data_IF_261617775952
#
_entry.id   IF_261617775952
#
_cell.length_a   1.000
_cell.length_b   1.000
_cell.length_c   1.000
_cell.angle_alpha   90.00
_cell.angle_beta   90.00
_cell.angle_gamma   90.00
#
_symmetry.space_group_name_H-M   'P 1'
#
loop_
_entity.id
_entity.type
_entity.pdbx_description
1 polymer ?
#
# COMPACT_ATOMS: atom_id res chain seq x y z
N UNK A 1 -26.35 42.71 21.45
CA UNK A 1 -25.05 42.86 20.79
C UNK A 1 -24.81 41.46 19.42
N UNK A 2 -25.54 41.93 18.56
CA UNK A 2 -24.72 42.62 17.25
C UNK A 2 -23.89 41.06 16.45
N UNK A 3 -24.33 41.28 15.17
CA UNK A 3 -23.71 40.34 13.96
C UNK A 3 -22.25 39.63 14.29
N UNK A 4 -22.40 38.49 13.35
CA UNK A 4 -22.75 38.53 11.82
C UNK A 4 -22.05 37.22 10.99
N UNK A 5 -22.01 36.08 10.31
CA UNK A 5 -21.28 35.54 10.15
C UNK A 5 -20.42 35.86 8.68
N UNK A 6 -18.91 36.10 8.76
CA UNK A 6 -18.42 36.53 7.54
C UNK A 6 -17.45 35.17 6.95
N UNK A 7 -18.77 34.93 5.94
CA UNK A 7 -18.04 34.29 4.89
C UNK A 7 -16.50 34.53 4.07
N UNK A 8 -15.45 34.02 3.93
CA UNK A 8 -14.78 33.96 2.87
C UNK A 8 -14.19 32.59 1.65
N UNK A 9 -15.28 32.88 1.10
CA UNK A 9 -14.71 31.96 -0.59
C UNK A 9 -13.98 32.87 -1.03
N UNK A 10 -12.94 32.17 -1.74
CA UNK A 10 -11.71 32.38 -2.19
C UNK A 10 -12.08 31.45 -3.52
N UNK A 11 -12.13 31.50 -4.48
CA UNK A 11 -11.83 30.61 -5.60
C UNK A 11 -11.13 31.75 -6.80
N UNK A 12 -9.49 31.01 -7.05
CA UNK A 12 -8.83 30.98 -7.85
C UNK A 12 -8.38 30.22 -8.74
N UNK A 13 -9.00 30.81 -9.98
CA UNK A 13 -8.44 30.09 -11.36
C UNK A 13 -7.33 30.60 -11.58
N UNK A 14 -6.94 29.31 -12.27
CA UNK A 14 -5.16 29.68 -13.47
C UNK A 14 -5.08 28.49 -14.37
N UNK A 15 -5.74 28.05 -15.32
CA UNK A 15 -5.06 28.95 -17.01
C UNK A 15 -4.57 27.62 -16.94
N UNK A 16 -4.45 27.26 -18.32
CA UNK A 16 -4.06 25.83 -19.17
C UNK A 16 -2.67 27.33 -20.28
N UNK A 17 -2.09 26.40 -20.06
CA UNK A 17 -0.73 26.32 -21.21
C UNK A 17 -0.64 25.20 -22.17
N UNK A 18 -1.33 25.66 -23.42
CA UNK A 18 -0.92 24.50 -24.56
C UNK A 18 0.10 24.68 -25.08
N UNK A 19 1.29 23.83 -25.76
CA UNK A 19 2.07 24.15 -26.32
C UNK A 19 2.24 23.09 -27.08
N UNK A 20 2.24 23.31 -28.58
CA UNK A 20 2.24 22.36 -29.99
C UNK A 20 3.99 23.23 -30.40
N UNK A 21 4.58 22.38 -30.57
CA UNK A 21 5.80 22.89 -31.50
C UNK A 21 5.95 22.11 -32.60
N UNK A 22 5.51 22.13 -33.63
CA UNK A 22 5.75 21.38 -34.74
C UNK A 22 6.97 21.84 -35.74
N UNK A 23 7.86 20.42 -36.49
CA UNK A 23 8.66 20.60 -37.72
C UNK A 23 9.82 21.38 -37.55
N UNK A 24 11.03 20.75 -37.61
CA UNK A 24 11.93 21.03 -39.02
C UNK A 24 12.54 20.27 -39.75
N UNK A 25 11.98 20.32 -41.04
CA UNK A 25 12.66 19.44 -42.16
C UNK A 25 14.33 19.36 -42.67
N UNK A 26 15.29 18.80 -42.22
CA UNK A 26 16.63 18.62 -43.06
C UNK A 26 16.22 17.75 -44.18
N UNK A 27 16.20 17.83 -45.66
CA UNK A 27 16.93 17.13 -46.62
C UNK A 27 18.68 17.39 -46.78
N UNK A 28 19.22 16.15 -46.70
CA UNK A 28 20.40 16.10 -46.80
C UNK A 28 20.73 14.56 -47.10
N UNK A 29 21.00 14.55 -48.91
CA UNK A 29 21.67 13.35 -49.65
C UNK A 29 22.26 12.95 -49.33
N UNK A 30 22.48 11.40 -49.51
CA UNK A 30 23.89 10.81 -50.18
C UNK A 30 24.23 9.81 -48.78
N UNK A 31 24.47 8.21 -49.61
CA UNK A 31 24.92 7.13 -49.45
C UNK A 31 24.37 6.33 -48.53
N UNK A 32 23.75 5.37 -49.15
CA UNK A 32 23.50 3.33 -48.37
C UNK A 32 24.63 3.35 -48.56
N UNK A 33 25.15 2.69 -46.98
CA UNK A 33 25.73 1.25 -46.74
C UNK A 33 24.84 0.48 -45.85
N UNK A 34 24.55 -0.81 -46.29
CA UNK A 34 23.84 -1.43 -45.91
C UNK A 34 23.44 -2.01 -44.57
N UNK A 35 22.66 -1.57 -43.82
CA UNK A 35 22.96 -2.04 -41.97
C UNK A 35 23.23 -3.40 -41.67
N UNK A 36 24.25 -3.57 -41.90
CA UNK A 36 24.28 -5.31 -40.44
C UNK A 36 23.24 -4.67 -39.84
N UNK A 37 22.40 -5.72 -39.54
CA UNK A 37 21.26 -5.74 -38.52
C UNK A 37 21.93 -7.24 -37.48
N UNK A 38 22.94 -5.92 -36.52
CA UNK A 38 23.25 -6.61 -35.35
C UNK A 38 22.25 -6.41 -34.54
N UNK A 39 21.12 -7.37 -34.48
CA UNK A 39 20.23 -6.95 -33.47
C UNK A 39 20.58 -6.94 -32.05
N UNK A 40 19.94 -6.16 -31.23
CA UNK A 40 20.48 -6.26 -29.96
C UNK A 40 20.24 -7.51 -28.72
N UNK A 41 21.34 -8.06 -28.44
CA UNK A 41 21.39 -9.51 -27.55
C UNK A 41 20.75 -8.67 -26.25
N UNK A 42 18.71 -9.73 -26.34
CA UNK A 42 18.43 -9.14 -25.30
C UNK A 42 18.87 -9.69 -24.27
N UNK A 43 19.62 -8.64 -23.16
CA UNK A 43 20.21 -8.92 -22.10
C UNK A 43 18.61 -9.35 -21.34
N UNK A 44 18.77 -10.98 -20.78
CA UNK A 44 17.80 -10.92 -19.86
C UNK A 44 18.63 -10.41 -18.95
N UNK A 45 18.12 -9.30 -18.22
CA UNK A 45 18.56 -8.86 -16.60
C UNK A 45 17.54 -9.43 -16.07
N UNK A 46 18.10 -10.40 -15.08
CA UNK A 46 17.18 -11.07 -13.95
C UNK A 46 16.76 -9.14 -13.21
N UNK A 47 15.94 -9.65 -13.30
CA UNK A 47 14.71 -8.60 -12.67
C UNK A 47 15.01 -9.42 -10.90
N UNK A 48 15.98 -8.43 -10.31
CA UNK A 48 16.16 -8.90 -8.63
C UNK A 48 14.35 -8.03 -8.32
N UNK A 49 13.43 -9.00 -8.80
CA UNK A 49 11.88 -8.50 -7.74
C UNK A 49 12.45 -8.08 -6.04
N UNK A 50 12.76 -7.03 -6.15
CA UNK A 50 12.73 -6.48 -4.32
C UNK A 50 11.64 -6.99 -3.56
N UNK A 51 11.75 -8.18 -3.13
CA UNK A 51 10.54 -9.02 -2.35
C UNK A 51 10.54 -7.44 -1.15
N UNK A 52 9.53 -7.89 -0.59
CA UNK A 52 8.81 -6.97 0.75
C UNK A 52 8.53 -8.42 1.33
N UNK A 53 8.95 -8.16 2.78
CA UNK A 53 8.62 -9.50 3.86
C UNK A 53 8.36 -8.43 4.98
N UNK A 54 7.35 -9.21 5.89
CA UNK A 54 7.04 -8.57 7.44
C UNK A 54 6.46 -10.02 7.89
N UNK A 55 6.28 -9.54 8.99
CA UNK A 55 5.45 -11.10 10.58
C UNK A 55 4.30 -10.02 10.78
N UNK A 56 3.56 -10.74 10.74
CA UNK A 56 2.22 -10.39 11.59
C UNK A 56 2.44 -11.51 12.92
N UNK A 57 1.86 -11.05 14.06
CA UNK A 57 2.19 -11.75 15.22
C UNK A 57 0.44 -11.22 15.88
N UNK A 58 -0.29 -12.37 16.13
CA UNK A 58 -1.71 -12.66 16.77
C UNK A 58 -1.62 -12.70 17.92
N UNK A 59 -2.05 -12.58 19.20
CA UNK A 59 -1.46 -13.76 20.46
C UNK A 59 -0.19 -14.27 20.64
N UNK A 60 -0.43 -15.55 20.55
CA UNK A 60 0.97 -16.66 20.27
C UNK A 60 0.96 -17.46 18.73
N UNK A 61 0.85 -16.80 17.93
CA UNK A 61 0.63 -17.09 16.41
C UNK A 61 1.36 -16.20 15.58
N UNK A 62 1.89 -16.53 14.55
CA UNK A 62 2.99 -16.15 13.68
C UNK A 62 2.57 -15.87 12.52
N UNK A 63 3.10 -14.93 11.60
CA UNK A 63 2.75 -15.42 9.80
C UNK A 63 4.03 -14.36 9.68
N UNK A 64 4.40 -15.41 8.48
CA UNK A 64 5.66 -14.43 7.90
C UNK A 64 4.83 -13.93 6.60
N UNK A 65 5.14 -13.10 6.28
CA UNK A 65 4.32 -12.20 5.19
C UNK A 65 4.72 -12.23 3.95
N UNK A 66 4.56 -12.20 2.80
CA UNK A 66 4.88 -11.80 2.02
C UNK A 66 4.33 -10.33 1.49
N UNK A 67 4.44 -9.36 1.08
CA UNK A 67 4.17 -7.93 1.15
C UNK A 67 4.27 -7.11 -0.05
N UNK A 68 3.25 -6.65 -0.56
CA UNK A 68 3.47 -5.15 -1.20
C UNK A 68 3.19 -4.27 -0.69
N UNK A 69 4.09 -2.98 -1.24
CA UNK A 69 4.29 -1.83 -0.37
C UNK A 69 4.12 -0.74 -1.76
N UNK A 70 2.83 0.35 -0.85
CA UNK A 70 2.57 1.39 -1.88
C UNK A 70 2.89 2.34 -1.36
N UNK A 71 3.54 3.84 -1.64
CA UNK A 71 3.86 4.91 -1.38
C UNK A 71 3.19 5.95 -2.48
N UNK A 72 1.89 6.27 -1.85
CA UNK A 72 0.89 7.09 -3.37
C UNK A 72 1.80 8.58 -3.13
N UNK A 73 2.06 9.65 -2.11
CA UNK A 73 2.66 10.65 -1.50
C UNK A 73 2.47 10.74 -0.11
N UNK A 74 2.37 12.29 0.08
CA UNK A 74 2.31 12.76 1.29
C UNK A 74 2.53 11.75 2.92
N UNK A 75 3.52 10.89 2.74
CA UNK A 75 3.79 10.17 4.04
C UNK A 75 3.19 9.26 4.15
N UNK A 76 1.87 8.66 3.17
CA UNK A 76 1.58 7.67 3.07
C UNK A 76 1.92 6.31 2.66
N UNK A 77 1.56 5.23 3.74
CA UNK A 77 1.85 3.65 3.29
C UNK A 77 1.03 3.21 2.80
N UNK A 78 0.82 2.29 1.96
CA UNK A 78 -0.27 0.94 1.67
C UNK A 78 0.67 0.00 1.79
N UNK A 79 0.25 -1.13 2.56
CA UNK A 79 0.59 -2.47 2.48
C UNK A 79 -0.40 -3.50 2.30
N UNK A 80 -0.45 -4.11 1.25
CA UNK A 80 -1.22 -5.46 1.33
C UNK A 80 -0.05 -6.82 1.03
N UNK A 81 -0.69 -7.71 2.07
CA UNK A 81 0.52 -9.19 2.92
C UNK A 81 -0.52 -10.01 2.75
N UNK A 82 0.05 -11.51 2.60
CA UNK A 82 -0.28 -13.04 2.85
C UNK A 82 0.19 -13.74 3.45
N UNK A 83 -0.39 -14.42 4.22
CA UNK A 83 0.78 -15.21 5.04
C UNK A 83 -0.25 -16.60 5.20
N UNK A 84 0.71 -17.20 6.60
CA UNK A 84 -0.07 -18.22 7.10
C UNK A 84 -0.20 -17.97 8.60
N UNK A 85 -0.66 -18.20 9.92
CA UNK A 85 -0.38 -18.14 11.00
C UNK A 85 -0.23 -19.57 11.42
N UNK A 86 0.73 -19.75 12.38
CA UNK A 86 1.33 -20.55 12.98
C UNK A 86 1.26 -20.97 14.22
N UNK A 87 0.38 -21.68 14.68
CA UNK A 87 0.16 -23.19 14.30
C UNK A 87 -0.83 -23.60 13.63
N UNK A 88 -1.79 -22.72 13.83
CA UNK A 88 -2.79 -22.95 13.16
C UNK A 88 -2.76 -23.62 11.48
N UNK A 89 -2.71 -23.11 10.57
CA UNK A 89 -2.08 -23.33 9.44
C UNK A 89 -3.22 -22.21 8.57
N UNK A 90 -3.93 -21.47 9.47
CA UNK A 90 -4.71 -20.55 9.06
C UNK A 90 -4.45 -19.73 8.06
N UNK A 91 -5.00 -19.11 6.97
CA UNK A 91 -4.29 -18.18 5.81
C UNK A 91 -4.76 -16.91 6.62
N UNK A 92 -4.12 -15.56 5.86
CA UNK A 92 -4.36 -14.68 6.21
C UNK A 92 -3.66 -13.71 5.04
N UNK A 93 -4.97 -12.70 4.83
CA UNK A 93 -4.83 -11.64 4.07
C UNK A 93 -4.54 -10.04 5.53
N UNK A 94 -3.68 -9.45 4.81
CA UNK A 94 -3.20 -8.24 5.39
C UNK A 94 -3.40 -6.97 4.35
N UNK A 95 -4.30 -5.76 5.28
CA UNK A 95 -4.66 -4.33 4.53
C UNK A 95 -3.64 -3.68 5.99
N UNK A 96 -2.91 -2.70 5.74
CA UNK A 96 -2.32 -1.89 6.37
C UNK A 96 -2.16 -0.47 5.40
N UNK A 97 -2.76 0.49 6.34
CA UNK A 97 -2.85 2.05 5.94
C UNK A 97 -1.99 2.56 7.30
N UNK A 98 -0.75 2.73 6.75
CA UNK A 98 0.25 3.38 7.26
C UNK A 98 0.44 4.89 7.60
N UNK A 99 -1.03 5.70 7.80
CA UNK A 99 -1.07 7.02 7.71
C UNK A 99 -1.13 7.57 9.16
N UNK A 100 0.21 8.45 9.17
CA UNK A 100 0.51 9.22 10.28
C UNK A 100 -1.04 10.03 10.67
N UNK A 101 -2.10 10.34 10.80
CA UNK A 101 -3.34 10.78 10.59
C UNK A 101 -3.93 9.83 11.49
N UNK A 102 -4.62 8.97 10.72
CA UNK A 102 -5.77 8.17 10.93
C UNK A 102 -4.77 6.68 10.11
N UNK A 103 -4.27 5.88 11.13
CA UNK A 103 -3.77 4.65 10.97
C UNK A 103 -4.60 3.35 10.93
N UNK A 104 -4.88 2.38 9.85
CA UNK A 104 -5.66 1.15 9.46
C UNK A 104 -4.87 0.27 9.77
N UNK A 105 -5.44 -0.93 10.08
CA UNK A 105 -5.29 -2.22 9.69
C UNK A 105 -6.63 -3.17 10.12
N UNK A 106 -6.44 -3.92 9.08
CA UNK A 106 -7.50 -5.01 8.74
C UNK A 106 -6.66 -6.25 8.49
N UNK A 107 -7.17 -7.62 9.40
CA UNK A 107 -6.81 -9.12 8.94
C UNK A 107 -7.74 -9.71 8.62
N UNK A 108 -7.61 -10.48 8.07
CA UNK A 108 -8.88 -11.44 6.70
C UNK A 108 -8.21 -12.44 7.36
N UNK A 109 -8.86 -13.65 8.28
CA UNK A 109 -7.84 -15.13 8.41
C UNK A 109 -9.28 -16.16 8.20
N UNK A 110 -8.60 -17.07 7.84
CA UNK A 110 -9.91 -17.81 7.23
C UNK A 110 -9.00 -19.32 7.66
N UNK A 111 -9.73 -20.13 7.85
CA UNK A 111 -9.80 -22.20 8.24
C UNK A 111 -9.87 -22.53 7.08
N UNK A 112 -10.20 -22.36 6.36
CA UNK A 112 -11.32 -23.17 5.20
C UNK A 112 -12.23 -23.43 5.13
N UNK A 113 -12.90 -23.06 6.12
CA UNK A 113 -14.37 -23.29 6.45
C UNK A 113 -15.07 -21.90 6.87
N UNK A 114 -14.75 -21.20 7.78
CA UNK A 114 -14.92 -19.99 7.69
C UNK A 114 -13.91 -18.67 7.43
N UNK A 115 -14.79 -17.82 7.21
CA UNK A 115 -13.74 -16.27 7.18
C UNK A 115 -14.04 -15.24 8.14
N UNK A 116 -12.64 -14.90 9.15
CA UNK A 116 -13.21 -13.48 9.78
C UNK A 116 -12.25 -12.20 9.63
N UNK A 117 -12.85 -11.18 9.54
CA UNK A 117 -12.17 -10.21 9.31
C UNK A 117 -11.52 -9.63 11.11
N UNK A 118 -10.54 -9.56 11.41
CA UNK A 118 -10.09 -8.86 12.60
C UNK A 118 -9.62 -7.34 12.33
N UNK A 119 -10.09 -6.17 12.80
CA UNK A 119 -9.29 -4.81 13.01
C UNK A 119 -9.10 -4.60 14.13
N UNK A 120 -7.76 -3.57 14.01
CA UNK A 120 -7.85 -2.58 15.45
C UNK A 120 -8.73 -1.96 15.71
N UNK A 121 -9.03 -1.98 17.03
CA UNK A 121 -10.09 -1.53 17.63
C UNK A 121 -9.93 0.49 17.12
N UNK A 122 -10.80 0.85 17.73
CA UNK A 122 -10.80 2.54 17.33
C UNK A 122 -10.81 3.02 18.50
N UNK A 123 -11.31 2.19 19.53
CA UNK A 123 -11.06 2.92 21.10
C UNK A 123 -9.77 3.36 21.50
N UNK A 124 -8.51 2.86 20.99
CA UNK A 124 -7.58 2.74 21.43
C UNK A 124 -6.61 3.58 20.05
N UNK A 125 -5.67 4.62 20.25
CA UNK A 125 -4.69 5.40 18.80
C UNK A 125 -4.05 3.94 18.51
N UNK A 126 -4.05 3.36 17.00
CA UNK A 126 -3.00 2.74 16.35
C UNK A 126 -1.71 3.58 15.95
N UNK A 127 -0.29 2.89 17.25
CA UNK A 127 0.74 3.81 16.72
C UNK A 127 1.52 2.87 15.65
N UNK A 128 1.66 3.81 14.48
CA UNK A 128 2.51 3.07 13.42
C UNK A 128 3.80 4.19 13.28
N UNK A 129 4.82 3.13 13.08
CA UNK A 129 6.29 3.71 13.16
C UNK A 129 6.79 3.39 11.51
N UNK A 130 7.21 4.30 10.48
CA UNK A 130 7.44 4.17 9.34
C UNK A 130 8.98 4.97 9.62
N UNK A 131 9.71 4.07 8.92
CA UNK A 131 11.49 4.50 9.17
C UNK A 131 12.46 4.00 8.12
N UNK A 132 12.18 4.85 6.72
CA UNK A 132 13.29 3.99 5.46
C UNK A 132 11.94 3.07 4.74
N UNK A 133 12.64 1.84 4.91
CA UNK A 133 11.69 1.00 4.03
C UNK A 133 10.97 -0.07 5.10
N UNK A 134 11.21 0.25 6.95
CA UNK A 134 10.10 -0.08 7.40
C UNK A 134 9.20 0.28 8.19
N UNK A 135 7.99 -0.49 8.28
CA UNK A 135 6.93 -0.15 8.24
C UNK A 135 6.27 -1.27 9.21
N UNK A 136 5.54 -0.66 10.86
CA UNK A 136 5.83 -1.34 11.98
C UNK A 136 4.39 -0.26 12.76
N UNK A 137 3.79 -1.91 13.37
CA UNK A 137 2.83 -1.39 14.82
C UNK A 137 2.46 -2.77 15.53
N UNK A 138 2.78 -2.29 16.37
CA UNK A 138 2.47 -2.80 18.11
C UNK A 138 1.85 -2.63 18.94
N UNK A 139 1.39 -3.45 19.79
CA UNK A 139 0.49 -3.18 20.63
C UNK A 139 -0.98 -3.09 19.81
N UNK A 140 -1.21 -3.81 18.96
CA UNK A 140 -2.67 -3.64 17.94
C UNK A 140 -3.86 -4.52 19.24
N UNK A 141 -4.67 -3.83 19.41
CA UNK A 141 -5.47 -4.88 20.09
C UNK A 141 -6.31 -4.84 18.93
N UNK A 142 -6.41 -6.45 18.60
CA UNK A 142 -7.52 -6.78 17.29
C UNK A 142 -9.06 -6.93 17.98
N UNK A 143 -9.85 -6.60 17.41
CA UNK A 143 -11.60 -7.02 17.34
C UNK A 143 -11.88 -7.38 16.26
N UNK A 144 -12.92 -8.27 16.54
CA UNK A 144 -14.31 -8.48 15.12
C UNK A 144 -15.44 -7.77 15.34
N UNK A 145 -15.93 -7.77 14.26
CA UNK A 145 -17.57 -7.16 14.41
C UNK A 145 -17.28 -5.75 15.09
N UNK A 146 -16.41 -4.92 14.33
CA UNK A 146 -15.86 -3.44 15.03
C UNK A 146 -17.31 -2.51 14.36
N UNK A 147 -17.75 -1.82 15.65
CA UNK A 147 -18.75 -0.92 15.09
C UNK A 147 -17.95 0.72 15.37
N UNK A 148 -18.54 1.29 13.90
CA UNK A 148 -17.85 2.38 13.80
C UNK A 148 -18.39 3.07 14.27
N UNK A 149 -19.44 3.29 14.88
CA UNK A 149 -20.60 4.36 15.48
C UNK A 149 -19.47 4.73 17.38
N UNK A 150 -19.13 3.02 17.64
CA UNK A 150 -18.57 3.37 19.51
C UNK A 150 -17.41 3.70 19.09
N UNK A 151 -16.49 2.98 18.10
CA UNK A 151 -15.26 2.33 17.96
C UNK A 151 -14.88 0.87 18.54
N UNK A 152 -15.49 0.23 19.04
CA UNK A 152 -15.10 -0.75 19.81
C UNK A 152 -15.83 -1.86 18.66
N UNK A 153 -14.82 -2.95 19.29
CA UNK A 153 -15.88 -4.70 18.44
C UNK A 153 -15.39 -5.76 20.19
N UNK A 154 -15.80 -6.51 19.62
CA UNK A 154 -15.24 -7.98 20.58
C UNK A 154 -14.28 -8.25 20.65
N UNK A 155 -13.38 -8.09 21.57
CA UNK A 155 -11.73 -8.47 21.69
C UNK A 155 -11.54 -10.05 21.17
N UNK A 156 -10.44 -10.35 20.11
CA UNK A 156 -9.69 -11.28 19.86
C UNK A 156 -8.82 -11.63 20.67
N UNK A 157 -7.64 -10.49 20.47
CA UNK A 157 -6.40 -10.71 20.78
C UNK A 157 -5.31 -9.38 21.13
N UNK A 158 -3.99 -9.37 21.13
CA UNK A 158 -2.99 -8.52 20.97
C UNK A 158 -2.29 -9.23 19.79
N UNK A 159 -1.75 -7.82 19.12
CA UNK A 159 -0.97 -8.40 18.11
C UNK A 159 0.24 -7.19 17.23
N UNK A 160 0.93 -7.30 16.59
CA UNK A 160 1.94 -6.32 16.16
C UNK A 160 2.21 -7.01 14.37
N UNK A 161 2.24 -5.82 13.73
CA UNK A 161 2.86 -6.14 12.22
C UNK A 161 4.38 -5.47 12.10
N UNK A 162 5.90 -6.11 11.44
CA UNK A 162 6.67 -5.36 10.81
C UNK A 162 6.57 -5.69 9.90
N UNK A 163 7.33 -4.52 9.09
CA UNK A 163 7.14 -4.96 7.06
C UNK A 163 8.36 -4.16 6.89
N UNK A 164 9.49 -5.10 6.06
CA UNK A 164 10.44 -4.30 5.37
C UNK A 164 10.08 -4.21 3.64
N UNK A 165 9.49 -2.89 3.22
CA UNK A 165 9.39 -2.73 2.36
C UNK A 165 10.37 -2.69 1.29
N UNK A 166 10.74 -3.57 0.50
CA UNK A 166 11.86 -3.57 -0.41
C UNK A 166 11.82 -2.98 -1.50
N UNK A 167 10.27 -2.62 -2.29
CA UNK A 167 10.01 -1.19 -2.88
C UNK A 167 8.89 -0.81 -2.66
N UNK A 168 8.95 0.55 -3.42
CA UNK A 168 7.66 0.69 -2.73
C UNK A 168 7.08 1.55 -3.82
N UNK A 169 5.90 0.61 -4.83
CA UNK A 169 5.10 1.44 -6.15
C UNK A 169 4.43 2.43 -5.89
N UNK A 170 3.99 2.82 -7.23
CA UNK A 170 3.54 4.37 -6.87
C UNK A 170 2.09 3.91 -6.93
N UNK A 171 1.62 3.07 -7.58
CA UNK A 171 0.11 2.92 -7.76
C UNK A 171 -0.88 1.48 -7.30
N UNK A 172 -1.27 1.38 -6.93
CA UNK A 172 -1.92 -0.03 -6.28
C UNK A 172 -2.00 -1.20 -7.39
N UNK A 173 -1.66 -2.54 -7.49
CA UNK A 173 -1.49 -3.26 -8.08
C UNK A 173 -3.19 -3.70 -8.53
N UNK A 174 -3.11 -3.91 -9.99
CA UNK A 174 -4.89 -4.08 -10.09
C UNK A 174 -5.38 -5.36 -9.50
N UNK A 175 -6.71 -5.52 -9.33
CA UNK A 175 -7.42 -6.19 -8.90
C UNK A 175 -7.67 -7.68 -9.53
N UNK A 176 -6.88 -8.77 -8.80
CA UNK A 176 -7.24 -10.35 -9.29
C UNK A 176 -8.24 -10.74 -10.12
N UNK A 177 -8.06 -10.63 -11.18
CA UNK A 177 -9.23 -10.89 -12.38
C UNK A 177 -9.52 -12.27 -12.08
N UNK A 178 -10.36 -12.60 -11.17
CA UNK A 178 -11.32 -13.92 -11.03
C UNK A 178 -11.98 -14.69 -12.09
N UNK A 179 -11.65 -15.59 -12.38
CA UNK A 179 -11.54 -16.52 -13.56
C UNK A 179 -12.31 -17.29 -13.46
#
# INVERSE_FOLDING_TARGET
MAWGPLSRRAAVAAALAVGAAACASGEGAGGDPAPASSAPAAASGEVDTVVSHGTLRIDDETAALDAACVAPGAGEVEIAAVGTLEPSGRSVEVYFQAHLADPYIAVTVEDGESTELLEASLDERLEVFVTGHRVAAGAIRFVRNLDLDTGTGEFVGFGSIDVDCGAFARDLPAPADGG
#
